data_IF_747001722031
#
_entry.id   IF_747001722031
#
_cell.length_a   1.000
_cell.length_b   1.000
_cell.length_c   1.000
_cell.angle_alpha   90.00
_cell.angle_beta   90.00
_cell.angle_gamma   90.00
#
_symmetry.space_group_name_H-M   'P 1'
#
loop_
_entity.id
_entity.type
_entity.pdbx_description
1 polymer ?
#
# COMPACT_ATOMS: atom_id res chain seq x y z
N UNK A 1 29.77 -51.59 67.92
CA UNK A 1 30.30 -51.04 66.84
C UNK A 1 30.63 -50.46 65.30
N UNK A 2 30.59 -52.14 65.41
CA UNK A 2 30.91 -52.32 63.85
C UNK A 2 29.96 -52.65 62.75
N UNK A 3 28.35 -52.97 63.42
CA UNK A 3 27.23 -53.49 62.68
C UNK A 3 26.63 -52.04 62.15
N UNK A 4 26.99 -51.16 62.60
CA UNK A 4 25.81 -49.54 62.03
C UNK A 4 26.65 -48.82 60.79
N UNK A 5 27.87 -49.01 60.43
CA UNK A 5 28.83 -48.40 59.17
C UNK A 5 28.11 -48.99 58.09
N UNK A 6 28.32 -50.25 58.01
CA UNK A 6 27.59 -50.98 56.75
C UNK A 6 26.56 -50.43 56.17
N UNK A 7 25.42 -50.78 56.68
CA UNK A 7 24.20 -50.02 56.12
C UNK A 7 23.90 -48.33 55.52
N UNK A 8 24.53 -47.73 55.68
CA UNK A 8 24.41 -46.02 56.01
C UNK A 8 25.21 -46.20 54.53
N UNK A 9 26.60 -46.92 54.32
CA UNK A 9 26.85 -47.19 52.36
C UNK A 9 25.97 -47.53 51.98
N UNK A 10 25.62 -48.88 51.81
CA UNK A 10 24.40 -49.48 50.73
C UNK A 10 23.47 -48.59 51.06
N UNK A 11 22.70 -47.66 51.31
CA UNK A 11 21.64 -46.79 51.58
C UNK A 11 22.28 -45.51 50.73
N UNK A 12 23.64 -45.17 50.67
CA UNK A 12 23.55 -43.77 50.13
C UNK A 12 24.34 -44.58 48.88
N UNK A 13 24.67 -45.49 48.25
CA UNK A 13 24.96 -45.93 47.20
C UNK A 13 23.59 -46.51 46.13
N UNK A 14 22.58 -47.09 46.73
CA UNK A 14 21.62 -47.35 45.82
C UNK A 14 20.95 -46.02 45.66
N UNK A 15 20.84 -45.13 46.65
CA UNK A 15 20.36 -44.15 46.18
C UNK A 15 21.08 -42.70 45.23
N UNK A 16 22.51 -43.38 45.31
CA UNK A 16 22.78 -42.26 44.36
C UNK A 16 23.18 -43.06 42.63
N UNK A 17 22.62 -44.51 42.87
CA UNK A 17 22.43 -45.02 41.67
C UNK A 17 20.83 -45.08 41.23
N UNK A 18 19.73 -44.54 41.68
CA UNK A 18 18.47 -44.40 41.67
C UNK A 18 18.52 -42.63 41.00
N UNK A 19 19.01 -41.75 41.75
CA UNK A 19 19.39 -40.24 41.27
C UNK A 19 20.09 -40.44 39.73
N UNK A 20 21.01 -41.42 39.71
CA UNK A 20 22.16 -41.64 38.37
C UNK A 20 20.84 -41.83 37.12
N UNK A 21 20.10 -42.50 37.31
CA UNK A 21 19.32 -43.56 36.66
C UNK A 21 17.48 -42.52 36.31
N UNK A 22 17.43 -41.54 37.00
CA UNK A 22 16.37 -40.60 37.20
C UNK A 22 17.26 -39.33 36.22
N UNK A 23 18.42 -38.98 36.92
CA UNK A 23 18.92 -38.06 35.69
C UNK A 23 18.89 -38.63 34.16
N UNK A 24 19.45 -39.76 33.75
CA UNK A 24 19.76 -40.30 32.70
C UNK A 24 18.38 -40.51 32.07
N UNK A 25 17.03 -40.93 32.60
CA UNK A 25 15.61 -40.95 31.83
C UNK A 25 15.71 -39.58 31.78
N UNK A 26 15.68 -38.31 32.80
CA UNK A 26 14.91 -36.93 32.23
C UNK A 26 16.02 -36.55 31.23
N UNK A 27 17.32 -36.94 30.93
CA UNK A 27 18.15 -35.95 29.84
C UNK A 27 17.86 -36.84 28.70
N UNK A 28 16.96 -38.32 28.77
CA UNK A 28 17.11 -38.82 27.84
C UNK A 28 15.21 -38.09 27.27
N UNK A 29 14.39 -38.32 28.09
CA UNK A 29 13.64 -37.21 27.79
C UNK A 29 13.47 -35.99 27.21
N UNK A 30 14.20 -35.17 27.42
CA UNK A 30 14.45 -34.17 27.29
C UNK A 30 14.94 -33.82 25.74
N UNK A 31 15.82 -34.79 25.07
CA UNK A 31 16.49 -35.30 24.26
C UNK A 31 15.39 -35.46 23.08
N UNK A 32 14.44 -36.08 23.54
CA UNK A 32 13.38 -36.41 22.93
C UNK A 32 12.20 -35.33 22.62
N UNK A 33 12.06 -34.49 23.13
CA UNK A 33 11.33 -33.27 23.33
C UNK A 33 12.16 -32.04 22.58
N UNK A 34 13.10 -32.41 21.70
CA UNK A 34 13.70 -30.99 20.29
C UNK A 34 12.16 -31.04 19.77
N UNK A 35 11.37 -29.35 19.79
CA UNK A 35 11.01 -29.42 19.66
C UNK A 35 11.28 -29.53 17.73
N UNK A 36 10.80 -30.31 17.04
CA UNK A 36 11.09 -30.22 15.30
C UNK A 36 10.67 -28.78 15.14
N UNK A 37 11.54 -27.91 15.02
CA UNK A 37 11.10 -26.71 14.54
C UNK A 37 11.13 -26.73 12.91
N UNK A 38 9.76 -27.46 12.33
CA UNK A 38 9.28 -27.22 11.04
C UNK A 38 9.39 -25.50 10.32
N UNK A 39 10.69 -25.49 9.80
CA UNK A 39 10.83 -24.30 8.85
C UNK A 39 9.57 -24.55 8.09
N UNK A 40 8.40 -23.76 8.90
CA UNK A 40 7.59 -23.71 7.25
C UNK A 40 7.98 -22.82 6.66
N UNK A 41 8.76 -22.67 5.58
CA UNK A 41 8.98 -21.53 4.51
C UNK A 41 7.47 -21.19 4.78
N UNK A 42 7.38 -19.69 4.97
CA UNK A 42 6.10 -19.75 4.57
C UNK A 42 5.89 -18.75 3.24
N UNK A 43 7.32 -18.07 2.84
CA UNK A 43 7.20 -17.31 1.41
C UNK A 43 8.15 -18.15 0.82
N UNK A 44 7.63 -18.76 -0.46
CA UNK A 44 8.58 -18.99 -1.77
C UNK A 44 9.12 -17.78 -2.67
N UNK A 45 10.00 -17.68 -2.92
CA UNK A 45 10.51 -16.78 -3.87
C UNK A 45 10.35 -17.36 -5.26
N UNK A 46 9.22 -16.84 -6.22
CA UNK A 46 9.24 -17.15 -7.50
C UNK A 46 9.77 -16.06 -8.59
N UNK A 47 10.58 -15.40 -7.93
CA UNK A 47 11.15 -14.70 -9.19
C UNK A 47 11.76 -14.57 -10.59
N UNK A 48 11.78 -16.16 -10.82
CA UNK A 48 12.21 -16.66 -11.88
C UNK A 48 10.85 -17.12 -12.47
N UNK A 49 9.91 -16.95 -11.95
CA UNK A 49 8.67 -16.75 -12.90
C UNK A 49 8.02 -16.11 -13.52
N UNK A 50 8.63 -14.65 -13.47
CA UNK A 50 8.57 -13.36 -14.16
C UNK A 50 9.37 -13.70 -14.99
N UNK A 51 8.45 -13.66 -16.62
CA UNK A 51 9.21 -13.62 -18.05
C UNK A 51 9.51 -12.86 -17.95
N UNK A 52 10.65 -12.34 -18.92
CA UNK A 52 11.18 -11.16 -19.19
C UNK A 52 11.57 -9.82 -17.85
N UNK A 53 11.83 -10.44 -17.35
CA UNK A 53 12.12 -9.60 -15.79
C UNK A 53 13.23 -9.07 -15.84
N UNK A 54 13.53 -7.67 -16.60
CA UNK A 54 14.87 -6.70 -17.00
C UNK A 54 14.95 -5.63 -15.82
N UNK A 55 15.77 -5.68 -15.63
CA UNK A 55 16.42 -4.08 -14.61
C UNK A 55 15.31 -3.35 -15.05
N UNK A 56 14.90 -2.13 -13.90
CA UNK A 56 13.87 -1.45 -15.00
C UNK A 56 13.68 -0.24 -13.36
N UNK A 57 12.91 0.68 -13.44
CA UNK A 57 12.78 1.94 -12.28
C UNK A 57 11.14 1.42 -12.09
N UNK A 58 10.66 1.28 -10.95
CA UNK A 58 9.27 1.34 -10.81
C UNK A 58 9.34 1.84 -9.30
N UNK A 59 8.22 2.58 -9.28
CA UNK A 59 7.47 3.32 -7.67
C UNK A 59 6.35 2.80 -7.53
N UNK A 60 5.39 2.45 -8.41
CA UNK A 60 3.96 1.82 -7.81
C UNK A 60 3.66 0.49 -8.60
N UNK A 61 2.74 -0.21 -8.01
CA UNK A 61 2.38 -1.20 -7.98
C UNK A 61 0.91 -0.92 -7.44
N UNK A 62 -0.46 -1.98 -8.22
CA UNK A 62 -1.27 -1.71 -7.99
C UNK A 62 -1.71 -3.69 -8.45
N UNK A 63 -3.30 -3.66 -8.28
CA UNK A 63 -3.74 -5.31 -8.97
C UNK A 63 -5.34 -4.55 -9.47
N UNK A 64 -5.54 -5.01 -10.67
CA UNK A 64 -7.09 -4.69 -10.94
C UNK A 64 -6.73 -6.63 -12.02
N UNK A 65 -8.37 -6.20 -12.54
CA UNK A 65 -8.62 -7.63 -13.35
C UNK A 65 -9.20 -6.80 -14.17
N UNK A 66 -7.40 -6.66 -15.34
CA UNK A 66 -7.31 -5.73 -16.19
C UNK A 66 -8.11 -6.23 -17.80
N UNK A 67 -8.41 -7.54 -17.84
CA UNK A 67 -8.81 -8.24 -19.09
C UNK A 67 -10.08 -8.76 -18.88
N UNK A 68 -11.26 -8.61 -17.34
CA UNK A 68 -12.13 -8.74 -17.03
C UNK A 68 -12.27 -10.86 -16.87
N UNK A 69 -11.26 -10.96 -16.49
CA UNK A 69 -11.72 -13.00 -17.06
C UNK A 69 -12.01 -13.54 -15.46
N UNK A 70 -11.91 -12.81 -14.28
CA UNK A 70 -12.08 -13.30 -13.21
C UNK A 70 -11.08 -13.51 -12.21
N UNK A 71 -9.48 -13.16 -12.82
CA UNK A 71 -8.48 -12.98 -11.87
C UNK A 71 -7.48 -11.58 -11.89
N UNK A 72 -6.52 -11.54 -11.11
CA UNK A 72 -6.16 -10.32 -11.04
C UNK A 72 -4.40 -10.29 -11.24
N UNK A 73 -4.65 -9.00 -11.77
CA UNK A 73 -2.88 -8.85 -12.24
C UNK A 73 -2.11 -7.81 -11.94
N UNK A 74 -0.82 -8.03 -11.70
CA UNK A 74 -0.02 -7.07 -10.96
C UNK A 74 0.44 -6.49 -12.03
N UNK A 75 -0.12 -4.55 -11.72
CA UNK A 75 0.00 -3.55 -12.63
C UNK A 75 1.13 -2.76 -12.32
N UNK A 76 2.73 -3.09 -13.02
CA UNK A 76 3.64 -2.25 -12.33
C UNK A 76 3.99 -1.10 -13.50
N UNK A 77 4.06 0.07 -12.16
CA UNK A 77 4.70 1.72 -13.10
C UNK A 77 6.09 1.33 -13.87
N UNK A 78 6.50 1.98 -14.43
CA UNK A 78 7.57 2.00 -15.56
C UNK A 78 8.07 4.10 -15.46
N UNK A 79 8.85 4.10 -14.53
CA UNK A 79 9.67 5.16 -14.65
C UNK A 79 10.73 5.26 -16.00
N UNK A 80 10.03 6.31 -16.92
CA UNK A 80 11.14 5.70 -17.66
C UNK A 80 11.20 4.46 -18.72
N UNK A 81 10.27 3.44 -18.70
CA UNK A 81 10.04 2.50 -19.28
C UNK A 81 8.86 2.11 -19.42
N UNK A 82 8.38 1.16 -20.31
CA UNK A 82 6.93 0.40 -19.84
C UNK A 82 6.16 0.28 -19.17
N UNK A 83 4.79 0.38 -18.41
CA UNK A 83 4.15 0.02 -17.56
C UNK A 83 3.67 -1.47 -17.94
N UNK A 84 3.87 -2.57 -17.30
CA UNK A 84 3.24 -4.01 -16.80
C UNK A 84 2.38 -4.06 -16.55
N UNK A 85 1.45 -4.93 -16.85
CA UNK A 85 0.25 -6.15 -16.26
C UNK A 85 0.99 -7.61 -16.24
N UNK A 86 1.03 -8.36 -15.11
CA UNK A 86 1.74 -9.16 -14.94
C UNK A 86 0.50 -10.01 -14.74
N UNK A 87 0.12 -11.19 -15.51
CA UNK A 87 -0.68 -11.83 -15.10
C UNK A 87 -0.25 -13.21 -14.71
N UNK A 88 -0.37 -14.42 -13.94
CA UNK A 88 -0.19 -15.58 -13.65
C UNK A 88 -1.29 -16.54 -14.56
N UNK A 89 -0.13 -17.00 -15.48
CA UNK A 89 -0.33 -18.18 -16.50
C UNK A 89 0.20 -19.36 -16.02
N UNK A 90 -0.07 -20.78 -16.58
CA UNK A 90 0.12 -21.72 -16.04
C UNK A 90 2.01 -21.56 -15.69
N UNK A 91 1.88 -21.30 -14.66
CA UNK A 91 2.72 -21.46 -12.92
C UNK A 91 3.97 -19.73 -13.78
N UNK A 92 3.86 -19.16 -14.53
CA UNK A 92 4.98 -17.90 -14.80
C UNK A 92 3.64 -16.66 -14.51
N UNK A 93 4.47 -15.46 -14.22
CA UNK A 93 3.91 -14.21 -14.87
C UNK A 93 4.29 -13.53 -16.10
N UNK A 94 3.29 -13.31 -16.52
CA UNK A 94 3.26 -13.00 -18.04
C UNK A 94 2.94 -11.87 -18.55
N UNK A 95 3.61 -10.98 -19.14
CA UNK A 95 3.13 -9.57 -19.63
C UNK A 95 2.12 -9.61 -20.58
N UNK A 96 0.98 -9.09 -19.79
CA UNK A 96 -0.31 -9.30 -21.01
C UNK A 96 -0.64 -7.82 -21.13
N UNK A 97 0.30 -6.73 -20.96
CA UNK A 97 0.02 -5.26 -21.12
C UNK A 97 0.32 -4.84 -22.63
N UNK A 98 -1.21 -4.30 -22.99
CA UNK A 98 -1.40 -3.34 -24.42
C UNK A 98 -0.42 -2.45 -24.33
N UNK A 99 0.52 -2.51 -25.59
CA UNK A 99 1.49 -2.01 -25.64
C UNK A 99 1.24 -0.27 -26.37
N UNK A 100 -0.03 -0.02 -27.00
CA UNK A 100 -0.28 1.44 -27.28
C UNK A 100 -0.64 1.77 -25.86
N UNK A 101 -1.42 1.34 -24.82
CA UNK A 101 -2.00 1.76 -23.97
C UNK A 101 -0.88 1.85 -22.43
N UNK A 102 0.07 0.80 -22.20
CA UNK A 102 1.06 0.68 -21.15
C UNK A 102 2.25 1.56 -21.72
N UNK A 103 2.80 1.73 -22.49
CA UNK A 103 3.73 2.56 -23.06
C UNK A 103 3.81 3.99 -22.93
N UNK A 104 4.45 4.08 -21.67
CA UNK A 104 4.28 5.34 -20.55
C UNK A 104 5.79 5.60 -20.47
N UNK A 105 6.78 5.29 -21.03
CA UNK A 105 8.43 6.09 -21.08
C UNK A 105 8.61 7.26 -20.77
N UNK A 106 8.19 8.10 -21.79
CA UNK A 106 7.95 9.67 -21.52
C UNK A 106 7.35 10.17 -20.61
N UNK A 107 6.72 10.12 -20.25
CA UNK A 107 5.61 10.20 -18.94
C UNK A 107 5.96 9.53 -17.59
N UNK A 108 6.70 8.81 -17.38
CA UNK A 108 7.57 8.35 -16.24
C UNK A 108 6.52 8.31 -15.27
N UNK A 109 5.97 7.09 -15.02
CA UNK A 109 4.50 6.86 -14.24
C UNK A 109 5.46 6.00 -12.68
N UNK A 110 5.11 7.32 -11.76
CA UNK A 110 5.49 7.17 -10.26
C UNK A 110 4.11 6.38 -9.55
N UNK A 111 3.37 6.35 -9.92
CA UNK A 111 2.06 5.64 -8.85
C UNK A 111 0.86 5.34 -10.22
N UNK A 112 0.20 4.13 -9.35
CA UNK A 112 -0.78 3.54 -9.76
C UNK A 112 -1.67 3.36 -8.52
N UNK A 113 -3.16 3.46 -8.83
CA UNK A 113 -4.31 3.27 -8.23
C UNK A 113 -5.38 2.46 -8.98
N UNK A 114 -6.42 1.40 -8.35
CA UNK A 114 -6.77 0.74 -9.40
C UNK A 114 -8.44 0.52 -8.40
N UNK A 115 -9.67 1.32 -9.08
CA UNK A 115 -10.27 1.20 -8.34
C UNK A 115 -11.92 1.04 -9.53
N UNK A 116 -13.04 0.96 -9.38
CA UNK A 116 -14.20 1.13 -10.40
C UNK A 116 -14.60 2.16 -9.59
N UNK A 117 -14.13 3.20 -10.87
CA UNK A 117 -14.78 4.78 -10.98
C UNK A 117 -16.24 4.95 -11.07
N UNK A 118 -16.77 3.93 -12.09
CA UNK A 118 -17.95 3.94 -12.90
C UNK A 118 -18.85 3.28 -12.86
N UNK A 119 -19.18 2.43 -11.60
CA UNK A 119 -19.67 1.34 -10.93
C UNK A 119 -19.57 0.29 -11.72
N UNK A 120 -19.43 0.09 -12.52
CA UNK A 120 -19.44 -0.96 -13.96
C UNK A 120 -18.99 -2.54 -13.16
N UNK A 121 -18.27 -2.36 -12.17
CA UNK A 121 -18.06 -3.77 -11.38
C UNK A 121 -16.76 -4.10 -11.65
N UNK A 122 -16.40 -3.04 -12.28
CA UNK A 122 -14.44 -3.55 -12.64
C UNK A 122 -13.87 -2.57 -12.14
N UNK A 123 -12.36 -2.66 -12.38
CA UNK A 123 -11.56 -1.78 -12.16
C UNK A 123 -11.07 -0.70 -13.00
N UNK A 124 -10.93 0.31 -12.85
CA UNK A 124 -9.98 1.83 -14.06
C UNK A 124 -8.73 1.75 -13.16
N UNK A 125 -8.13 1.83 -14.67
CA UNK A 125 -6.72 1.70 -13.61
C UNK A 125 -5.90 3.27 -13.75
N UNK A 126 -5.70 4.42 -12.70
CA UNK A 126 -5.21 5.45 -12.86
C UNK A 126 -3.72 5.98 -12.59
N UNK A 127 -2.98 5.90 -13.74
CA UNK A 127 -1.33 6.34 -13.74
C UNK A 127 -1.12 8.00 -13.52
N UNK A 128 -0.47 7.48 -12.56
CA UNK A 128 0.09 9.03 -11.87
C UNK A 128 1.45 9.06 -12.14
N UNK A 129 1.39 10.49 -13.32
CA UNK A 129 2.79 10.66 -13.74
C UNK A 129 3.44 12.21 -13.64
N UNK A 130 4.47 11.97 -13.73
CA UNK A 130 5.38 12.94 -13.42
C UNK A 130 6.68 13.23 -13.95
N UNK A 131 7.06 13.54 -14.77
CA UNK A 131 8.23 13.96 -16.11
C UNK A 131 8.80 15.07 -15.74
N UNK A 132 9.00 15.81 -14.59
CA UNK A 132 9.08 16.39 -13.64
C UNK A 132 9.56 16.74 -12.71
N UNK A 133 10.22 17.32 -11.61
CA UNK A 133 10.62 16.93 -10.02
C UNK A 133 9.33 18.04 -9.38
N UNK A 134 8.99 18.80 -9.94
CA UNK A 134 7.45 19.97 -9.68
C UNK A 134 7.42 20.65 -10.49
N UNK A 135 5.90 21.24 -9.99
CA UNK A 135 5.12 22.16 -10.56
C UNK A 135 4.50 21.32 -11.79
N UNK A 136 4.95 22.15 -12.58
CA UNK A 136 3.95 21.81 -13.98
C UNK A 136 4.22 21.04 -14.92
N UNK A 137 4.50 19.93 -15.27
CA UNK A 137 4.66 18.47 -15.96
C UNK A 137 3.88 18.59 -17.27
N UNK A 138 4.35 18.05 -18.50
CA UNK A 138 4.23 18.07 -19.97
C UNK A 138 3.24 17.11 -20.19
N UNK A 139 3.51 15.79 -19.30
CA UNK A 139 2.43 15.08 -19.78
C UNK A 139 0.82 14.78 -18.78
N UNK A 140 -0.25 14.82 -18.71
CA UNK A 140 -1.19 14.22 -17.97
C UNK A 140 -1.35 13.35 -17.63
N UNK A 141 -2.07 12.73 -16.51
CA UNK A 141 -2.46 11.65 -15.81
C UNK A 141 -3.13 11.00 -16.91
N UNK A 142 -3.12 9.16 -16.87
CA UNK A 142 -4.24 8.92 -17.37
C UNK A 142 -5.33 7.54 -16.61
N UNK A 143 -6.09 7.92 -17.14
CA UNK A 143 -7.20 6.67 -16.34
C UNK A 143 -7.88 5.83 -17.73
N UNK A 144 -7.60 4.63 -17.22
CA UNK A 144 -7.50 3.44 -18.77
C UNK A 144 -8.77 2.94 -17.90
N UNK A 145 -9.71 2.42 -19.20
CA UNK A 145 -10.90 1.77 -19.02
C UNK A 145 -10.54 0.85 -20.14
N UNK A 146 -11.36 -0.40 -19.47
CA UNK A 146 -12.05 -1.52 -20.85
C UNK A 146 -13.20 -1.91 -21.17
N UNK A 147 -13.51 -1.19 -22.19
CA UNK A 147 -14.99 -1.21 -22.47
C UNK A 147 -15.14 -1.69 -24.03
N UNK A 148 -15.75 -2.83 -24.32
CA UNK A 148 -15.88 -3.41 -25.04
C UNK A 148 -14.74 -4.12 -26.03
N UNK A 149 -14.02 -4.68 -25.19
CA UNK A 149 -12.57 -5.51 -25.71
C UNK A 149 -11.73 -4.48 -26.07
N UNK A 150 -11.80 -3.12 -25.49
CA UNK A 150 -10.80 -2.30 -25.61
C UNK A 150 -10.18 -1.27 -24.69
N UNK A 151 -9.51 -1.17 -24.62
CA UNK A 151 -8.22 -0.03 -23.45
C UNK A 151 -8.89 1.14 -24.24
N UNK A 152 -9.45 2.28 -23.18
CA UNK A 152 -9.57 3.29 -23.66
C UNK A 152 -8.87 4.61 -22.06
N UNK A 153 -8.60 5.46 -22.88
CA UNK A 153 -7.77 6.19 -21.48
C UNK A 153 -8.71 7.42 -21.30
N UNK A 154 -9.57 7.42 -20.51
CA UNK A 154 -11.06 8.47 -20.44
C UNK A 154 -10.91 9.53 -20.28
N UNK A 155 -9.00 10.33 -20.13
CA UNK A 155 -8.58 11.57 -20.33
C UNK A 155 -8.65 11.99 -21.58
N UNK A 156 -8.25 11.12 -22.54
CA UNK A 156 -8.07 11.39 -24.03
C UNK A 156 -9.31 11.42 -24.62
N UNK A 157 -10.51 11.49 -24.19
CA UNK A 157 -11.97 12.15 -24.55
C UNK A 157 -12.20 13.76 -24.24
N UNK A 158 -12.64 14.05 -25.18
CA UNK A 158 -12.30 15.85 -25.47
C UNK A 158 -13.59 16.50 -24.17
N UNK A 159 -14.78 15.82 -23.85
CA UNK A 159 -15.36 16.24 -22.26
C UNK A 159 -14.32 16.10 -20.98
N UNK A 160 -13.55 15.53 -21.31
CA UNK A 160 -12.58 15.11 -19.76
C UNK A 160 -11.57 15.82 -19.77
N UNK A 161 -10.89 16.35 -20.88
CA UNK A 161 -9.65 17.35 -21.10
C UNK A 161 -9.60 18.67 -20.21
N UNK A 162 -10.79 18.94 -19.89
CA UNK A 162 -10.43 20.77 -18.85
C UNK A 162 -10.09 20.06 -18.04
N UNK A 163 -10.28 19.07 -17.06
CA UNK A 163 -9.72 18.77 -15.73
C UNK A 163 -8.48 17.79 -15.34
N UNK A 164 -7.44 17.88 -16.71
CA UNK A 164 -6.33 17.42 -17.08
C UNK A 164 -5.33 18.06 -15.46
N UNK A 165 -4.65 16.40 -14.84
CA UNK A 165 -3.69 16.56 -13.83
C UNK A 165 -2.32 16.91 -14.97
N UNK A 166 -1.81 18.52 -14.67
CA UNK A 166 -0.29 18.80 -15.50
C UNK A 166 0.21 19.68 -14.41
N UNK A 167 0.03 18.82 -13.25
CA UNK A 167 1.27 18.82 -11.74
C UNK A 167 1.73 17.74 -11.86
N UNK A 168 3.21 17.92 -11.37
CA UNK A 168 3.84 16.69 -11.27
C UNK A 168 3.34 15.55 -9.80
N UNK A 169 2.91 14.54 -10.39
CA UNK A 169 2.32 13.45 -9.47
C UNK A 169 3.25 13.21 -8.29
N UNK A 170 2.64 12.82 -6.87
CA UNK A 170 3.61 12.03 -6.29
C UNK A 170 3.09 10.49 -5.59
N UNK A 171 1.57 10.79 -5.13
CA UNK A 171 1.13 9.64 -4.53
C UNK A 171 -0.99 9.51 -5.03
N UNK A 172 -1.14 8.26 -5.15
CA UNK A 172 -2.46 8.48 -5.89
C UNK A 172 -3.08 7.60 -4.34
N UNK A 173 -4.46 7.69 -4.10
CA UNK A 173 -5.01 6.47 -3.84
C UNK A 173 -6.26 6.63 -3.95
N UNK A 174 -6.99 5.64 -4.01
CA UNK A 174 -8.88 5.20 -4.62
C UNK A 174 -9.57 5.71 -2.95
N UNK A 175 -11.14 6.22 -2.93
CA UNK A 175 -11.65 7.09 -2.02
C UNK A 175 -12.78 6.99 -2.42
N UNK A 176 -13.69 5.93 -1.98
CA UNK A 176 -15.03 5.71 -1.49
C UNK A 176 -15.63 6.51 -0.68
N UNK A 177 -16.20 7.91 -0.70
CA UNK A 177 -16.39 8.97 0.27
C UNK A 177 -17.70 8.94 0.70
N UNK A 178 -18.74 8.47 0.23
CA UNK A 178 -19.93 7.95 -0.31
C UNK A 178 -20.15 6.83 0.45
N UNK A 179 -19.01 5.73 0.47
CA UNK A 179 -19.37 4.35 0.95
C UNK A 179 -20.25 3.53 -0.05
N UNK A 180 -20.69 4.37 -0.92
CA UNK A 180 -21.43 3.59 -1.90
C UNK A 180 -21.48 2.76 -2.96
N UNK A 181 -19.81 2.53 -3.02
CA UNK A 181 -19.07 1.54 -3.99
C UNK A 181 -18.71 2.43 -5.44
N UNK A 182 -18.79 3.73 -4.75
CA UNK A 182 -18.67 4.81 -6.32
C UNK A 182 -17.19 5.17 -5.69
N UNK A 183 -15.89 5.07 -6.11
CA UNK A 183 -14.53 5.63 -6.04
C UNK A 183 -14.29 6.53 -6.43
N UNK A 184 -13.82 7.56 -5.76
CA UNK A 184 -12.96 9.29 -6.42
C UNK A 184 -11.68 8.43 -6.22
N UNK A 185 -10.45 9.30 -7.29
CA UNK A 185 -9.12 9.28 -7.15
C UNK A 185 -8.71 10.34 -6.34
N UNK A 186 -7.62 10.12 -5.50
CA UNK A 186 -7.39 11.72 -4.89
C UNK A 186 -5.73 11.24 -5.34
N UNK A 187 -5.11 12.04 -5.63
CA UNK A 187 -4.48 12.57 -6.56
C UNK A 187 -2.92 13.97 -5.64
N UNK A 188 -2.05 13.27 -4.58
CA UNK A 188 -0.86 14.19 -4.05
C UNK A 188 0.02 14.65 -5.35
N UNK A 189 -0.18 16.15 -5.50
CA UNK A 189 0.91 16.83 -6.16
C UNK A 189 2.15 17.40 -5.83
N UNK A 190 3.20 17.83 -6.08
CA UNK A 190 4.42 18.27 -5.52
C UNK A 190 4.68 20.04 -6.51
N UNK A 191 3.96 21.16 -5.26
CA UNK A 191 4.49 22.27 -6.27
C UNK A 191 3.28 22.72 -6.97
N UNK A 192 2.00 21.91 -7.26
CA UNK A 192 0.37 22.36 -7.10
C UNK A 192 -0.54 21.92 -6.38
N UNK A 193 -1.83 22.14 -6.54
CA UNK A 193 -2.77 22.00 -6.08
C UNK A 193 -2.93 19.90 -6.17
N UNK A 194 -3.04 19.53 -4.73
CA UNK A 194 -3.84 17.74 -4.90
C UNK A 194 -5.03 18.17 -6.21
N UNK A 195 -5.63 16.67 -6.14
CA UNK A 195 -6.86 17.03 -7.18
C UNK A 195 -7.68 15.96 -6.59
N UNK A 196 -9.00 15.50 -6.80
CA UNK A 196 -9.87 14.68 -6.83
C UNK A 196 -10.96 14.29 -7.93
N UNK A 197 -10.79 13.53 -8.36
CA UNK A 197 -11.46 13.28 -9.66
C UNK A 197 -12.68 11.87 -9.35
N UNK A 198 -13.94 12.05 -9.22
CA UNK A 198 -14.98 11.60 -9.75
C UNK A 198 -15.72 11.25 -11.27
N UNK A 199 -16.07 9.89 -11.86
CA UNK A 199 -16.46 10.07 -12.61
C UNK A 199 -18.12 10.36 -12.22
N UNK A 200 -19.09 10.75 -13.30
CA UNK A 200 -20.60 11.30 -13.02
C UNK A 200 -21.11 11.94 -14.15
N UNK A 201 -22.07 11.13 -14.56
CA UNK A 201 -22.69 11.30 -15.76
C UNK A 201 -21.97 11.11 -17.33
N UNK A 202 -21.00 10.08 -17.42
CA UNK A 202 -19.90 9.97 -17.94
C UNK A 202 -19.14 10.82 -18.56
N UNK A 203 -18.73 11.72 -17.42
CA UNK A 203 -17.50 12.79 -17.26
C UNK A 203 -16.63 12.83 -16.44
N UNK A 204 -15.44 13.12 -16.52
CA UNK A 204 -14.55 13.01 -15.21
C UNK A 204 -14.08 14.28 -14.60
N UNK A 205 -14.94 14.68 -13.44
CA UNK A 205 -15.04 16.04 -12.60
C UNK A 205 -14.13 16.03 -11.74
N UNK A 206 -12.79 17.03 -11.95
CA UNK A 206 -12.08 17.44 -10.55
C UNK A 206 -12.63 17.99 -9.15
N UNK A 207 -13.58 17.64 -8.19
CA UNK A 207 -14.04 18.31 -7.12
C UNK A 207 -13.07 18.74 -6.14
N UNK A 208 -11.59 18.91 -6.55
CA UNK A 208 -10.97 18.90 -5.42
C UNK A 208 -11.02 20.39 -4.62
N UNK A 209 -11.85 21.22 -5.10
CA UNK A 209 -12.05 22.20 -4.48
C UNK A 209 -13.24 22.22 -3.96
N UNK A 210 -14.48 21.68 -4.11
CA UNK A 210 -15.76 21.55 -3.62
C UNK A 210 -15.81 20.84 -2.79
N UNK A 211 -14.87 19.75 -2.27
CA UNK A 211 -14.26 18.80 -1.29
C UNK A 211 -13.62 19.57 -0.28
N UNK A 212 -12.99 20.86 -0.39
CA UNK A 212 -11.76 21.31 0.48
C UNK A 212 -10.52 20.44 0.34
N UNK A 213 -10.33 19.67 -0.91
CA UNK A 213 -8.97 18.68 -1.03
C UNK A 213 -8.09 19.28 -2.05
N UNK A 214 -8.18 20.87 -2.66
CA UNK A 214 -7.76 21.47 -3.28
C UNK A 214 -6.30 22.25 -2.33
N UNK A 215 -5.01 21.74 -2.35
CA UNK A 215 -3.86 21.87 -1.53
C UNK A 215 -3.12 22.07 -2.47
N UNK A 216 -2.01 23.23 -2.52
CA UNK A 216 -0.99 24.02 -3.26
C UNK A 216 0.03 22.81 -1.89
N UNK A 217 0.91 21.70 -2.17
CA UNK A 217 1.29 21.11 -1.37
C UNK A 217 2.91 20.14 -1.78
N UNK A 218 3.73 20.13 -1.30
CA UNK A 218 4.65 18.71 -1.24
C UNK A 218 4.28 17.87 -1.11
N UNK A 219 3.38 17.79 -1.75
CA UNK A 219 2.66 16.01 -1.58
C UNK A 219 3.85 14.75 -1.69
N UNK A 220 3.69 14.02 -1.13
CA UNK A 220 4.37 12.38 -1.28
C UNK A 220 3.52 11.64 -1.06
N UNK A 221 3.30 10.92 0.27
CA UNK A 221 2.73 9.79 0.15
C UNK A 221 1.05 9.50 0.82
N UNK A 222 0.10 9.10 0.21
CA UNK A 222 -1.01 9.35 0.98
C UNK A 222 -1.66 7.91 1.06
N UNK A 223 -2.63 7.30 2.11
CA UNK A 223 -3.50 6.83 2.41
C UNK A 223 -4.60 6.93 3.12
N UNK A 224 -5.83 6.02 2.31
CA UNK A 224 -7.08 6.44 2.74
C UNK A 224 -7.63 4.75 3.16
N UNK A 225 -8.09 5.06 4.82
CA UNK A 225 -9.00 4.09 5.48
C UNK A 225 -10.01 4.75 6.40
N UNK A 226 -10.18 4.02 7.08
CA UNK A 226 -11.71 4.03 8.09
C UNK A 226 -10.07 4.80 9.33
N UNK A 227 -10.30 5.95 9.62
CA UNK A 227 -9.33 6.45 10.63
C UNK A 227 -9.76 6.76 11.96
N UNK A 228 -10.82 7.92 11.54
CA UNK A 228 -11.21 8.73 12.92
C UNK A 228 -13.10 8.79 12.36
N UNK A 229 -13.65 8.27 11.36
CA UNK A 229 -14.54 8.60 11.31
C UNK A 229 -15.31 6.94 10.70
N UNK A 230 -16.57 6.85 10.85
CA UNK A 230 -17.22 5.84 10.34
C UNK A 230 -17.19 5.91 8.33
N UNK A 231 -16.83 6.45 7.67
CA UNK A 231 -16.17 6.71 6.30
C UNK A 231 -14.47 6.69 6.09
N UNK A 232 -14.41 6.49 4.69
CA UNK A 232 -12.94 6.71 4.12
C UNK A 232 -12.39 7.90 4.67
N UNK A 233 -11.73 8.16 5.45
CA UNK A 233 -10.09 9.79 5.42
C UNK A 233 -9.35 9.27 4.92
N UNK A 234 -8.92 10.51 4.57
CA UNK A 234 -7.64 10.64 3.92
C UNK A 234 -6.59 11.06 4.80
N UNK A 235 -5.15 10.60 5.17
CA UNK A 235 -4.00 10.76 5.46
C UNK A 235 -2.72 11.41 4.57
N UNK A 236 -2.43 11.86 4.43
CA UNK A 236 -1.40 13.33 3.46
C UNK A 236 -0.34 13.67 4.40
N UNK A 237 0.88 12.82 3.82
CA UNK A 237 2.30 13.50 3.93
C UNK A 237 2.48 13.85 3.36
N UNK A 238 3.72 15.06 3.68
CA UNK A 238 4.07 16.58 2.70
C UNK A 238 5.53 16.52 3.24
N UNK A 239 6.39 17.00 2.64
CA UNK A 239 7.72 17.50 2.01
C UNK A 239 7.43 19.31 2.26
N UNK A 240 8.21 19.79 3.25
CA UNK A 240 8.04 20.85 3.44
C UNK A 240 7.38 21.47 3.76
N UNK A 241 6.06 21.10 4.61
CA UNK A 241 5.12 21.36 5.29
C UNK A 241 4.26 20.79 5.65
N UNK A 242 3.08 21.00 6.52
CA UNK A 242 2.33 20.40 7.65
C UNK A 242 1.56 19.04 6.73
N UNK A 243 1.67 17.71 7.39
CA UNK A 243 0.69 16.75 6.75
C UNK A 243 -0.63 17.15 6.83
N UNK A 244 -1.87 16.24 6.39
CA UNK A 244 -3.09 16.70 6.46
C UNK A 244 -3.58 15.32 6.90
N UNK A 245 -4.53 15.31 7.80
CA UNK A 245 -5.72 14.41 8.13
C UNK A 245 -7.04 14.70 7.90
N UNK A 246 -7.61 14.66 6.45
CA UNK A 246 -8.95 14.75 6.17
C UNK A 246 -9.69 13.96 6.39
N UNK A 247 -10.70 14.29 7.74
CA UNK A 247 -11.98 13.70 8.18
C UNK A 247 -13.04 13.61 7.11
N UNK A 248 -13.42 12.34 7.05
CA UNK A 248 -14.37 12.68 5.80
C UNK A 248 -16.00 12.99 7.15
N UNK A 249 -16.30 13.78 6.53
CA UNK A 249 -17.64 14.43 7.21
C UNK A 249 -18.88 14.38 6.23
N UNK A 250 -19.84 13.39 5.84
CA UNK A 250 -20.79 13.03 4.93
C UNK A 250 -20.37 13.47 3.57
N UNK A 251 -19.30 12.70 2.99
CA UNK A 251 -18.41 13.00 1.60
C UNK A 251 -18.14 14.35 1.58
N UNK A 252 -17.94 15.29 2.75
CA UNK A 252 -17.07 16.53 2.36
C UNK A 252 -15.56 16.22 3.43
N UNK A 253 -14.47 16.83 2.97
CA UNK A 253 -13.68 16.61 4.14
C UNK A 253 -13.01 17.88 4.52
N UNK A 254 -12.78 18.11 6.00
CA UNK A 254 -12.18 18.50 6.76
C UNK A 254 -10.69 18.02 7.36
N UNK A 255 -10.09 19.21 7.07
CA UNK A 255 -8.65 18.84 7.88
C UNK A 255 -8.26 18.92 9.18
N UNK A 256 -8.40 17.83 10.14
CA UNK A 256 -8.23 17.88 11.24
C UNK A 256 -6.97 17.68 11.58
N UNK A 257 -5.83 17.33 11.01
CA UNK A 257 -4.43 17.35 11.36
C UNK A 257 -3.77 17.57 12.70
N UNK A 258 -4.13 19.37 12.62
CA UNK A 258 -4.06 20.22 13.81
C UNK A 258 -4.31 20.17 15.33
N UNK A 259 -5.87 19.61 14.87
CA UNK A 259 -6.62 18.90 16.39
C UNK A 259 -5.98 17.76 16.61
N UNK A 260 -5.93 16.96 15.84
CA UNK A 260 -4.91 15.89 16.10
C UNK A 260 -3.46 15.12 16.09
N UNK A 261 -2.71 16.43 15.76
CA UNK A 261 -1.69 16.48 16.77
C UNK A 261 -0.79 15.61 15.31
N UNK A 262 -0.95 15.67 14.19
CA UNK A 262 -0.51 14.76 13.34
C UNK A 262 0.28 15.65 11.91
N UNK A 263 0.35 17.27 12.08
CA UNK A 263 0.74 17.74 11.33
C UNK A 263 1.99 17.75 10.64
N UNK A 264 3.38 17.27 12.22
CA UNK A 264 4.33 17.03 12.05
C UNK A 264 5.26 18.26 10.61
N UNK A 265 4.91 19.46 11.22
CA UNK A 265 5.55 20.45 10.25
C UNK A 265 7.17 20.57 10.04
N UNK A 266 8.08 19.99 11.07
CA UNK A 266 9.22 20.23 10.72
C UNK A 266 10.01 19.06 9.77
N UNK A 267 9.29 17.97 9.56
CA UNK A 267 10.10 17.21 8.85
C UNK A 267 8.95 17.26 7.52
N UNK A 268 10.18 15.68 6.61
CA UNK A 268 9.96 15.97 5.33
C UNK A 268 8.93 14.43 5.16
N UNK A 269 7.80 14.40 5.16
CA UNK A 269 7.01 12.94 5.08
C UNK A 269 8.21 12.09 3.54
N UNK A 270 7.30 11.03 3.95
CA UNK A 270 7.84 10.13 2.89
C UNK A 270 6.69 9.01 2.95
N UNK A 271 7.31 7.28 3.03
CA UNK A 271 6.01 6.04 3.04
C UNK A 271 5.63 6.58 4.55
N UNK A 272 4.16 6.05 3.98
CA UNK A 272 2.69 5.76 4.96
C UNK A 272 2.06 4.85 5.12
N UNK A 273 1.27 4.59 6.13
CA UNK A 273 0.71 3.02 6.41
C UNK A 273 -0.11 3.53 7.29
N UNK A 274 -1.39 2.40 7.33
CA UNK A 274 -2.34 2.48 8.16
C UNK A 274 -2.26 0.75 8.67
N UNK A 275 -2.02 0.77 10.28
CA UNK A 275 -2.22 -0.53 10.86
C UNK A 275 -2.87 -0.41 12.22
N UNK A 276 -3.27 -1.45 12.98
CA UNK A 276 -3.87 -1.24 13.64
C UNK A 276 -2.66 -1.63 15.09
N UNK A 277 -1.96 -1.30 15.48
CA UNK A 277 -0.43 -1.54 16.50
C UNK A 277 -1.23 -2.26 17.87
N UNK A 278 -2.40 -1.80 17.99
CA UNK A 278 -2.67 -2.49 19.57
C UNK A 278 -3.95 -3.48 19.78
N UNK A 279 -4.39 -3.80 18.39
CA UNK A 279 -5.51 -4.76 18.28
C UNK A 279 -6.38 -4.35 18.79
N UNK A 280 -6.88 -3.13 18.42
CA UNK A 280 -8.17 -2.37 19.38
C UNK A 280 -9.50 -2.08 18.04
N UNK A 281 -9.27 -2.45 16.46
CA UNK A 281 -10.19 -2.29 15.78
C UNK A 281 -10.20 -1.13 15.24
N UNK A 282 -9.19 -0.31 15.23
CA UNK A 282 -8.78 1.12 14.96
C UNK A 282 -7.59 1.40 13.94
N UNK A 283 -7.37 1.93 13.32
CA UNK A 283 -6.79 2.16 12.61
C UNK A 283 -5.45 3.36 13.26
N UNK A 284 -4.41 3.56 12.99
CA UNK A 284 -3.21 4.10 13.20
C UNK A 284 -2.38 4.43 12.38
N UNK A 285 -1.65 5.36 12.75
CA UNK A 285 -1.03 6.15 11.08
C UNK A 285 0.57 5.62 11.25
N UNK A 286 1.51 5.19 10.91
CA UNK A 286 2.73 5.11 10.80
C UNK A 286 3.28 6.01 9.33
N UNK A 287 4.20 7.29 9.60
CA UNK A 287 4.65 7.98 8.91
C UNK A 287 6.23 8.00 8.93
N UNK A 288 6.80 7.56 7.77
CA UNK A 288 8.11 8.03 7.75
C UNK A 288 8.80 8.82 7.32
N UNK A 289 9.76 9.44 7.49
CA UNK A 289 10.14 10.71 7.01
C UNK A 289 11.69 10.58 7.04
N UNK A 290 11.94 11.25 5.68
CA UNK A 290 13.34 11.46 5.03
C UNK A 290 14.57 12.44 5.65
N UNK A 291 16.00 11.68 6.37
CA UNK A 291 16.38 12.63 7.00
C UNK A 291 15.77 13.33 8.58
N UNK A 292 15.06 12.71 8.86
CA UNK A 292 14.01 13.03 10.74
C UNK A 292 13.86 11.62 10.83
N UNK A 293 12.62 12.32 12.28
CA UNK A 293 12.05 11.14 13.12
C UNK A 293 11.15 10.48 12.40
N UNK A 294 10.97 9.14 12.34
CA UNK A 294 9.39 8.71 12.18
C UNK A 294 8.30 9.11 13.33
N UNK A 295 7.12 8.95 12.95
CA UNK A 295 6.13 9.13 13.71
C UNK A 295 5.01 7.68 13.75
N UNK A 296 4.75 7.57 14.47
CA UNK A 296 3.65 6.53 14.98
C UNK A 296 2.33 7.27 15.84
N UNK A 297 1.54 7.33 14.98
CA UNK A 297 0.07 8.13 15.80
C UNK A 297 -0.85 7.24 15.94
N UNK A 298 -1.19 6.89 17.37
CA UNK A 298 -2.32 6.66 17.39
C UNK A 298 -3.27 6.64 18.31
N UNK A 299 -4.23 6.49 17.53
CA UNK A 299 -5.93 7.07 17.90
C UNK A 299 -6.22 6.64 19.30
N UNK A 300 -6.23 7.18 20.18
CA UNK A 300 -6.86 7.13 21.88
C UNK A 300 -8.20 6.71 21.92
#
# INVERSE_FOLDING_TARGET
>A
KYFMTGWKNIREIKMKSKISNIFKKIIFISILIIPNVVNADFFKDITSKIVDNSKRLSYGISVADIDQNGKYEFIVTGFGYPNLALSYENGNLINIANQNIFSDESRKTIGVAACDVDKDGYEEIYFLNTDTYSGTKKYSDRLIDLKNDKFIDLFEIEKNQRDLNLTAGRSVVCVDREGDGNYGVYVANYGGPTRFYEYTDDIIIDKSVQLNLAKITGGRAVVAGHIISDKIDVFAANERGANFLYKNNMGKFLDVAQEYRVQDILQNGRGTALTDIYYRGRLDILNGNWGGFHRAYVLK
#
